data_IF_076564103301
#
_entry.id   IF_076564103301
#
_cell.length_a   1.000
_cell.length_b   1.000
_cell.length_c   1.000
_cell.angle_alpha   90.00
_cell.angle_beta   90.00
_cell.angle_gamma   90.00
#
_symmetry.space_group_name_H-M   'P 1'
#
loop_
_entity.id
_entity.type
_entity.pdbx_description
1 polymer ?
#
# COMPACT_ATOMS: atom_id res chain seq x y z
N UNK A 1 -24.89 2.67 -20.79
CA UNK A 1 -25.45 1.83 -19.86
C UNK A 1 -24.77 2.48 -18.39
N UNK A 2 -26.04 3.23 -17.79
CA UNK A 2 -25.08 3.45 -16.21
C UNK A 2 -25.37 2.20 -15.09
N UNK A 3 -23.54 1.93 -14.99
CA UNK A 3 -23.60 1.53 -13.82
C UNK A 3 -24.32 1.37 -12.77
N UNK A 4 -24.94 0.12 -11.83
CA UNK A 4 -25.37 0.27 -10.55
C UNK A 4 -24.49 1.31 -9.55
N UNK A 5 -25.57 2.20 -8.70
CA UNK A 5 -24.67 2.62 -7.80
C UNK A 5 -23.41 2.54 -6.93
N UNK A 6 -23.34 1.15 -6.51
CA UNK A 6 -22.46 0.10 -6.22
C UNK A 6 -21.04 0.43 -7.48
N UNK A 7 -21.28 -0.03 -8.63
CA UNK A 7 -20.31 0.10 -9.25
C UNK A 7 -19.97 1.47 -9.49
N UNK A 8 -20.44 2.63 -9.36
CA UNK A 8 -20.06 3.84 -9.50
C UNK A 8 -18.84 4.01 -8.38
N UNK A 9 -19.26 3.67 -7.11
CA UNK A 9 -19.06 3.83 -5.99
C UNK A 9 -17.44 2.82 -6.18
N UNK A 10 -17.32 1.78 -6.52
CA UNK A 10 -16.35 0.86 -6.65
C UNK A 10 -15.27 1.55 -7.93
N UNK A 11 -15.73 2.21 -8.74
CA UNK A 11 -14.89 3.20 -9.92
C UNK A 11 -14.53 4.16 -9.32
N UNK A 12 -15.15 5.07 -8.53
CA UNK A 12 -14.91 6.21 -7.78
C UNK A 12 -13.36 6.06 -6.85
N UNK A 13 -13.55 4.79 -5.88
CA UNK A 13 -12.77 4.64 -5.08
C UNK A 13 -11.62 3.81 -5.67
N UNK A 14 -11.33 3.42 -7.14
CA UNK A 14 -10.52 3.06 -7.94
C UNK A 14 -9.70 4.14 -8.31
N UNK A 15 -10.40 5.09 -9.02
CA UNK A 15 -10.04 6.40 -8.94
C UNK A 15 -9.14 7.20 -8.25
N UNK A 16 -9.37 6.81 -6.92
CA UNK A 16 -8.94 7.64 -5.75
C UNK A 16 -7.40 7.06 -5.63
N UNK A 17 -7.82 5.35 -5.92
CA UNK A 17 -6.26 4.65 -5.69
C UNK A 17 -5.45 4.63 -6.49
N UNK A 18 -5.64 5.40 -8.03
CA UNK A 18 -4.86 5.62 -8.92
C UNK A 18 -4.24 7.02 -8.62
N UNK A 19 -5.14 7.68 -8.17
CA UNK A 19 -4.22 9.19 -7.69
C UNK A 19 -3.54 8.67 -6.37
N UNK A 20 -3.83 8.56 -5.36
CA UNK A 20 -3.38 8.10 -4.73
C UNK A 20 -1.45 7.24 -4.92
N UNK A 21 -2.04 6.34 -6.17
CA UNK A 21 -0.36 5.88 -6.64
C UNK A 21 0.66 6.54 -7.34
N UNK A 22 -0.26 7.28 -7.66
CA UNK A 22 0.88 8.46 -8.57
C UNK A 22 1.49 9.39 -7.30
N UNK A 23 0.45 10.09 -6.90
CA UNK A 23 0.95 10.79 -4.89
C UNK A 23 2.27 10.34 -4.80
N UNK A 24 2.42 8.60 -4.64
CA UNK A 24 3.81 7.86 -4.03
C UNK A 24 4.78 8.02 -4.77
N UNK A 25 4.31 8.48 -6.06
CA UNK A 25 5.69 8.86 -6.36
C UNK A 25 6.75 10.08 -5.87
N UNK A 26 5.97 10.77 -5.77
CA UNK A 26 6.45 12.21 -5.63
C UNK A 26 7.01 12.63 -4.14
N UNK A 27 8.32 12.74 -3.23
CA UNK A 27 8.65 12.68 -2.44
C UNK A 27 7.90 13.77 -1.72
N UNK A 28 7.83 15.11 -2.40
CA UNK A 28 7.04 16.14 -1.55
C UNK A 28 5.09 15.58 -1.15
N UNK A 29 4.51 14.76 -1.88
CA UNK A 29 3.19 14.62 -1.96
C UNK A 29 2.89 12.84 -0.96
N UNK A 30 4.16 12.26 -1.01
CA UNK A 30 4.29 10.91 -0.35
C UNK A 30 3.59 11.11 1.18
N UNK A 31 4.25 11.66 2.17
CA UNK A 31 3.64 11.41 3.13
C UNK A 31 2.42 11.68 3.36
N UNK A 32 1.09 12.79 2.23
CA UNK A 32 0.14 12.63 2.79
C UNK A 32 -0.45 11.59 1.79
N UNK A 33 -0.05 11.26 0.55
CA UNK A 33 -0.83 9.99 0.20
C UNK A 33 -0.76 8.05 0.64
N UNK A 34 0.67 8.72 1.48
CA UNK A 34 0.80 6.99 2.70
C UNK A 34 0.26 7.13 3.38
N UNK A 35 -0.03 8.05 4.44
CA UNK A 35 -0.81 8.26 5.41
C UNK A 35 -2.39 7.78 5.04
N UNK A 36 -3.25 8.82 3.60
CA UNK A 36 -4.41 8.18 2.97
C UNK A 36 -4.44 6.64 2.73
N UNK A 37 -3.11 6.11 2.27
CA UNK A 37 -3.62 4.89 2.30
C UNK A 37 -3.69 3.72 3.21
N UNK A 38 -2.78 4.46 4.21
CA UNK A 38 -2.63 3.76 5.66
C UNK A 38 -4.22 4.12 6.34
N UNK A 39 -5.11 5.22 5.98
CA UNK A 39 -6.35 4.82 6.85
C UNK A 39 -7.37 3.84 5.94
N UNK A 40 -7.08 4.02 4.56
CA UNK A 40 -7.87 2.79 3.93
C UNK A 40 -7.42 1.44 3.98
N UNK A 41 -5.99 1.07 4.31
CA UNK A 41 -5.71 -0.30 4.99
C UNK A 41 -5.66 -0.72 6.07
N UNK A 42 -6.14 0.51 7.22
CA UNK A 42 -7.04 -0.05 8.28
C UNK A 42 -8.33 -0.54 7.70
N UNK A 43 -9.04 -0.15 7.27
CA UNK A 43 -10.71 -0.94 6.86
C UNK A 43 -10.53 -2.37 6.46
N UNK A 44 -10.62 -3.35 6.78
CA UNK A 44 -10.84 -4.71 6.53
C UNK A 44 -11.97 -4.77 4.67
N UNK A 45 -12.26 -3.85 4.35
CA UNK A 45 -12.90 -3.75 3.50
C UNK A 45 -12.28 -3.50 2.04
N UNK A 46 -11.07 -2.97 2.26
CA UNK A 46 -9.73 -2.20 1.26
C UNK A 46 -9.09 -3.45 0.71
N UNK A 47 -9.15 -4.77 0.90
CA UNK A 47 -8.83 -5.87 0.67
C UNK A 47 -9.85 -6.15 -0.42
N UNK A 48 -11.10 -6.09 -0.45
CA UNK A 48 -11.70 -6.64 -1.40
C UNK A 48 -11.43 -6.71 -3.29
N UNK A 49 -11.77 -7.76 -4.15
CA UNK A 49 -11.34 -8.18 -5.23
C UNK A 49 -11.58 -6.67 -5.82
N UNK A 50 -12.16 -5.99 -6.01
CA UNK A 50 -12.83 -5.18 -7.00
C UNK A 50 -11.37 -3.71 -7.03
N UNK A 51 -10.56 -3.76 -5.93
CA UNK A 51 -9.66 -2.88 -5.60
C UNK A 51 -7.97 -3.68 -5.47
N UNK A 52 -8.19 -4.66 -5.44
CA UNK A 52 -6.61 -5.45 -5.22
C UNK A 52 -5.79 -5.11 -5.68
N UNK A 53 -6.09 -5.01 -7.53
CA UNK A 53 -4.88 -5.03 -8.35
C UNK A 53 -4.36 -3.63 -7.95
N UNK A 54 -5.27 -2.06 -7.90
CA UNK A 54 -4.95 -0.85 -7.67
C UNK A 54 -4.22 -0.81 -5.99
N UNK A 55 -4.61 -1.34 -4.97
CA UNK A 55 -3.86 -1.55 -4.02
C UNK A 55 -2.25 -2.18 -3.56
N UNK A 56 -2.73 -3.25 -4.44
CA UNK A 56 -0.95 -4.16 -4.82
C UNK A 56 -0.37 -3.22 -5.85
N UNK A 57 -0.57 -1.83 -6.93
CA UNK A 57 0.04 -1.01 -7.12
C UNK A 57 0.79 -0.02 -6.69
N UNK A 58 -0.29 0.36 -5.67
CA UNK A 58 0.03 1.48 -5.01
C UNK A 58 1.64 0.80 -3.85
N UNK A 59 1.31 -0.49 -3.13
CA UNK A 59 1.75 -1.04 -2.50
C UNK A 59 3.59 -1.49 -2.93
N UNK A 60 3.50 -2.00 -3.68
CA UNK A 60 4.73 -1.90 -5.03
C UNK A 60 5.39 -0.39 -5.42
N UNK A 61 4.72 0.41 -5.61
CA UNK A 61 5.57 2.40 -5.28
C UNK A 61 5.72 2.07 -4.30
N UNK A 62 5.28 1.97 -3.07
CA UNK A 62 5.61 2.20 -1.82
C UNK A 62 6.64 1.80 -1.39
N UNK A 63 6.93 -0.01 -1.81
CA UNK A 63 8.01 -0.80 -1.46
C UNK A 63 9.62 -0.21 -2.42
N UNK A 64 9.32 0.32 -3.38
CA UNK A 64 10.16 0.81 -4.61
C UNK A 64 10.96 2.35 -3.80
N UNK A 65 9.88 3.40 -3.46
CA UNK A 65 10.14 4.53 -3.04
C UNK A 65 10.88 4.92 -1.96
N UNK A 66 10.32 4.07 -1.13
CA UNK A 66 10.16 4.30 0.48
C UNK A 66 12.05 4.23 0.75
N UNK A 67 12.60 3.54 -0.12
CA UNK A 67 14.16 3.15 0.29
C UNK A 67 14.89 4.48 -0.09
N UNK A 68 14.59 5.36 -1.00
CA UNK A 68 15.13 6.55 -1.76
C UNK A 68 15.13 7.60 -0.66
N UNK A 69 15.94 8.39 -1.07
CA UNK A 69 16.20 9.96 -0.63
C UNK A 69 15.03 10.64 -0.52
N UNK A 70 14.62 11.61 0.51
CA UNK A 70 13.29 12.44 0.44
C UNK A 70 12.18 11.70 0.75
N UNK A 71 12.18 10.06 0.84
CA UNK A 71 10.89 9.58 1.33
C UNK A 71 11.03 9.09 2.67
N UNK A 72 9.85 8.89 3.90
CA UNK A 72 9.63 8.56 4.97
C UNK A 72 9.62 7.27 4.78
N UNK A 73 10.72 6.42 4.80
CA UNK A 73 11.06 4.77 4.69
C UNK A 73 10.09 4.21 6.47
N UNK A 74 10.18 4.89 7.61
CA UNK A 74 9.47 4.32 8.28
C UNK A 74 7.86 4.12 8.20
N UNK A 75 6.89 5.33 7.70
CA UNK A 75 5.86 5.67 6.57
C UNK A 75 5.71 4.25 5.72
N UNK A 76 6.77 3.89 5.45
CA UNK A 76 6.31 3.31 4.09
C UNK A 76 6.30 1.62 4.75
N UNK A 77 7.31 1.53 5.82
CA UNK A 77 7.93 0.23 6.23
C UNK A 77 6.27 -0.30 7.12
N UNK A 78 5.57 0.43 7.82
CA UNK A 78 4.37 0.86 8.56
C UNK A 78 3.26 0.73 7.87
N UNK A 79 2.97 1.11 6.91
CA UNK A 79 1.94 0.89 5.47
C UNK A 79 2.31 -1.01 5.26
N UNK A 80 3.20 -1.32 4.90
CA UNK A 80 3.13 -2.70 3.96
C UNK A 80 3.60 -3.63 5.41
N UNK A 81 4.14 -3.61 6.45
CA UNK A 81 3.17 -4.12 8.11
C UNK A 81 1.92 -3.88 8.22
N UNK A 82 0.88 -3.19 8.08
CA UNK A 82 0.04 -3.15 7.90
C UNK A 82 -1.06 -4.15 7.18
N UNK A 83 -0.46 -4.02 6.15
CA UNK A 83 -1.11 -4.71 4.95
C UNK A 83 -0.40 -6.12 5.19
N UNK A 84 0.32 -6.75 5.67
CA UNK A 84 0.69 -8.00 5.93
C UNK A 84 -0.14 -8.53 7.01
N UNK A 85 -0.90 -7.87 7.65
CA UNK A 85 -1.60 -8.56 8.92
C UNK A 85 -2.57 -8.86 7.87
N UNK A 86 -3.51 -7.98 6.70
CA UNK A 86 -4.51 -8.66 6.04
C UNK A 86 -3.93 -9.65 4.89
N UNK A 87 -2.77 -9.95 4.35
CA UNK A 87 -2.12 -10.64 3.66
C UNK A 87 -3.31 -11.88 3.51
N UNK A 88 -3.96 -12.85 4.24
CA UNK A 88 -5.11 -13.17 3.75
C UNK A 88 -6.05 -13.33 3.11
N UNK A 89 -6.61 -11.85 2.97
CA UNK A 89 -7.70 -11.51 2.34
C UNK A 89 -7.42 -11.23 1.20
N UNK A 90 -6.39 -11.29 0.65
CA UNK A 90 -5.42 -10.97 -0.81
C UNK A 90 -5.90 -12.26 -1.19
N UNK A 91 -6.55 -12.52 -2.67
CA UNK A 91 -6.63 -13.56 -3.80
C UNK A 91 -5.51 -14.29 -3.70
N UNK A 92 -5.42 -15.46 -3.63
CA UNK A 92 -4.80 -15.92 -4.01
C UNK A 92 -3.29 -15.65 -5.44
N UNK A 93 -3.76 -15.26 -6.39
CA UNK A 93 -3.13 -14.32 -7.63
C UNK A 93 -2.31 -13.45 -7.49
N UNK A 94 -2.62 -13.08 -6.05
CA UNK A 94 -1.29 -11.93 -5.50
C UNK A 94 -0.83 -11.84 -4.35
N UNK A 95 -0.99 -13.54 -3.95
CA UNK A 95 -0.29 -14.38 -2.40
C UNK A 95 1.60 -14.13 -3.13
N UNK A 96 2.07 -14.86 -3.98
CA UNK A 96 3.37 -14.63 -4.46
C UNK A 96 3.67 -13.10 -4.57
N UNK A 97 3.13 -12.33 -4.86
CA UNK A 97 3.28 -10.65 -4.83
C UNK A 97 3.69 -10.52 -3.65
N UNK A 98 2.57 -10.39 -2.65
CA UNK A 98 2.21 -9.78 -1.30
C UNK A 98 3.41 -10.31 -0.39
N UNK A 99 4.03 -11.91 -0.80
CA UNK A 99 4.46 -11.92 -0.15
C UNK A 99 6.40 -11.90 -0.13
N UNK A 100 6.63 -11.63 -1.46
CA UNK A 100 8.14 -10.73 -1.38
C UNK A 100 7.80 -8.98 -0.80
N UNK A 101 6.62 -8.51 -1.20
CA UNK A 101 6.64 -7.16 -0.58
C UNK A 101 6.54 -7.19 1.15
N UNK A 102 5.88 -8.08 1.38
CA UNK A 102 5.95 -7.70 3.16
C UNK A 102 7.17 -8.41 3.33
N UNK A 103 8.09 -9.29 2.64
CA UNK A 103 9.10 -10.13 3.56
C UNK A 103 10.28 -8.72 3.37
N UNK A 104 10.18 -8.24 2.23
CA UNK A 104 11.28 -7.29 2.27
C UNK A 104 11.14 -6.41 3.19
N UNK A 105 9.83 -5.76 3.36
CA UNK A 105 9.64 -4.55 3.93
C UNK A 105 9.79 -4.75 5.53
N UNK A 106 9.68 -6.26 5.95
CA UNK A 106 9.96 -6.55 7.34
C UNK A 106 11.73 -6.71 7.77
N UNK A 107 12.22 -7.23 6.55
CA UNK A 107 13.57 -7.14 6.97
C UNK A 107 14.20 -6.04 6.78
N UNK A 108 13.98 -4.88 5.85
CA UNK A 108 14.43 -4.05 6.26
C UNK A 108 14.08 -2.76 7.16
N UNK A 109 12.71 -3.08 7.72
CA UNK A 109 12.22 -2.25 9.61
C UNK A 109 12.87 -2.72 10.23
N UNK A 110 13.54 -4.37 10.06
CA UNK A 110 14.09 -5.50 11.59
C UNK A 110 15.73 -4.90 11.29
N UNK A 111 16.44 -4.54 10.23
CA UNK A 111 17.83 -4.35 10.09
C UNK A 111 17.78 -2.82 11.04
N UNK A 112 16.46 -2.03 10.50
CA UNK A 112 16.95 -0.66 10.63
C UNK A 112 16.47 -0.53 12.53
N UNK A 113 15.41 -0.94 13.19
CA UNK A 113 15.06 -0.76 14.17
C UNK A 113 16.38 -1.32 15.10
N UNK A 114 17.35 -2.63 14.59
CA UNK A 114 18.59 -3.05 15.31
C UNK A 114 19.34 -2.13 14.93
N UNK A 115 19.89 -1.39 14.59
CA UNK A 115 20.79 -0.61 14.11
C UNK A 115 20.51 0.70 14.51
N UNK A 116 19.14 1.67 14.57
CA UNK A 116 19.33 2.48 15.09
C UNK A 116 18.96 2.37 17.21
N UNK A 117 18.94 1.14 17.52
CA UNK A 117 18.85 1.08 19.05
C UNK A 117 20.95 0.33 19.75
N UNK A 118 21.28 0.95 18.41
CA UNK A 118 22.65 0.74 19.07
C UNK A 118 23.72 1.86 19.26
#
# INVERSE_FOLDING_TARGET
MMGTAYEQHVQKNNERLICIQQALRDPRTFTAAAKELLEWCLDPRAFQEPFEANLIACLNVVSQVSKEDGFDLNLGCRLLSICANYREKFSPRYTGKTFVLFCDALHVFVRKLLIDYH
#
